data_IF_824850380742
#
_entry.id   IF_824850380742
#
_cell.length_a   1.000
_cell.length_b   1.000
_cell.length_c   1.000
_cell.angle_alpha   90.00
_cell.angle_beta   90.00
_cell.angle_gamma   90.00
#
_symmetry.space_group_name_H-M   'P 1'
#
loop_
_entity.id
_entity.type
_entity.pdbx_description
1 polymer ?
#
# COMPACT_ATOMS: atom_id res chain seq x y z
N UNK A 1 3.01 -31.12 12.77
CA UNK A 1 3.21 -29.97 12.26
C UNK A 1 3.59 -29.66 10.79
N UNK A 2 2.15 -29.18 10.08
CA UNK A 2 2.78 -29.18 8.81
C UNK A 2 3.32 -27.77 8.60
N UNK A 3 3.76 -27.81 7.35
CA UNK A 3 5.21 -27.22 6.78
C UNK A 3 3.92 -25.42 6.43
N UNK A 4 3.73 -24.94 7.20
CA UNK A 4 3.20 -23.90 7.49
C UNK A 4 3.83 -22.65 6.67
N UNK A 5 5.63 -22.77 6.81
CA UNK A 5 6.46 -21.94 6.42
C UNK A 5 6.30 -21.63 4.91
N UNK A 6 6.42 -22.92 3.98
CA UNK A 6 6.28 -23.38 2.38
C UNK A 6 5.07 -22.44 2.19
N UNK A 7 3.96 -22.96 2.85
CA UNK A 7 2.57 -22.32 2.49
C UNK A 7 2.26 -21.08 2.39
N UNK A 8 2.81 -20.46 3.23
CA UNK A 8 3.00 -18.91 3.68
C UNK A 8 3.85 -18.04 2.77
N UNK A 9 5.38 -18.92 2.67
CA UNK A 9 6.05 -18.35 1.72
C UNK A 9 5.32 -18.41 -0.19
N UNK A 10 5.05 -19.22 -0.17
CA UNK A 10 3.94 -18.92 -1.63
C UNK A 10 3.24 -18.10 -1.76
N UNK A 11 2.58 -18.12 -0.81
CA UNK A 11 1.06 -17.51 -0.54
C UNK A 11 1.92 -15.70 -0.61
N UNK A 12 2.56 -15.78 -0.35
CA UNK A 12 3.72 -14.19 -0.27
C UNK A 12 4.34 -13.93 -1.83
N UNK A 13 4.95 -15.37 -2.12
CA UNK A 13 5.26 -15.26 -3.53
C UNK A 13 3.88 -14.51 -4.60
N UNK A 14 2.98 -15.36 -4.46
CA UNK A 14 1.70 -15.16 -5.24
C UNK A 14 1.46 -13.47 -5.10
N UNK A 15 1.22 -13.00 -3.72
CA UNK A 15 0.69 -12.01 -3.71
C UNK A 15 1.38 -10.57 -4.20
N UNK A 16 3.09 -10.78 -4.29
CA UNK A 16 4.30 -9.49 -4.81
C UNK A 16 4.02 -10.21 -6.24
N UNK A 17 4.06 -10.98 -6.86
CA UNK A 17 3.74 -11.31 -8.25
C UNK A 17 2.58 -11.03 -8.53
N UNK A 18 1.01 -11.06 -8.39
CA UNK A 18 -0.17 -10.55 -8.64
C UNK A 18 -0.12 -9.12 -8.76
N UNK A 19 0.39 -8.58 -7.32
CA UNK A 19 0.10 -6.82 -7.20
C UNK A 19 1.70 -6.21 -7.42
N UNK A 20 2.71 -7.05 -7.21
CA UNK A 20 4.13 -5.68 -7.53
C UNK A 20 4.44 -5.79 -9.45
N UNK A 21 4.17 -7.27 -9.48
CA UNK A 21 4.73 -7.40 -11.00
C UNK A 21 3.44 -7.22 -11.83
N UNK A 22 2.57 -7.84 -11.92
CA UNK A 22 1.32 -7.78 -13.18
C UNK A 22 0.85 -6.76 -13.03
N UNK A 23 0.33 -6.01 -11.69
CA UNK A 23 -0.30 -4.62 -11.95
C UNK A 23 -0.01 -3.60 -12.11
N UNK A 24 1.71 -3.60 -12.35
CA UNK A 24 2.34 -2.46 -12.49
C UNK A 24 2.51 -2.35 -13.77
N UNK A 25 2.88 -3.66 -14.75
CA UNK A 25 2.63 -4.29 -16.25
C UNK A 25 1.40 -4.21 -17.16
N UNK A 26 0.39 -4.26 -16.35
CA UNK A 26 -1.28 -3.85 -16.71
C UNK A 26 -1.24 -2.32 -16.97
N UNK A 27 -0.71 -1.54 -15.43
CA UNK A 27 -1.18 -0.11 -15.39
C UNK A 27 0.17 0.47 -16.63
N UNK A 28 0.95 -0.05 -17.24
CA UNK A 28 1.99 0.61 -18.38
C UNK A 28 1.11 0.06 -19.88
N UNK A 29 0.52 -0.63 -19.87
CA UNK A 29 -0.51 -1.08 -20.97
C UNK A 29 -1.40 -0.56 -21.08
N UNK A 30 -2.17 -0.07 -20.27
CA UNK A 30 -3.24 1.13 -20.31
C UNK A 30 -2.80 2.74 -20.74
N UNK A 31 -3.88 2.58 -21.83
CA UNK A 31 -3.55 4.21 -22.49
C UNK A 31 -3.85 5.64 -21.89
N UNK A 32 -5.27 5.03 -20.46
CA UNK A 32 -5.78 6.41 -19.60
C UNK A 32 -4.31 7.01 -18.53
N UNK A 33 -4.35 8.39 -18.86
CA UNK A 33 -3.98 8.68 -17.70
C UNK A 33 -3.76 8.30 -16.16
N UNK A 34 -2.86 8.20 -15.73
CA UNK A 34 -2.46 7.72 -14.36
C UNK A 34 -3.48 7.98 -13.44
N UNK A 35 -3.87 9.81 -13.70
CA UNK A 35 -4.40 9.99 -12.50
C UNK A 35 -6.03 9.19 -12.53
N UNK A 36 -7.31 9.07 -13.22
CA UNK A 36 -7.98 8.40 -13.29
C UNK A 36 -8.20 7.00 -13.35
N UNK A 37 -7.17 5.64 -13.58
CA UNK A 37 -6.36 4.51 -13.16
C UNK A 37 -6.32 4.24 -11.80
N UNK A 38 -5.67 5.90 -10.56
CA UNK A 38 -5.70 5.15 -9.89
C UNK A 38 -6.94 5.73 -9.27
N UNK A 39 -8.13 6.63 -9.71
CA UNK A 39 -9.06 7.25 -9.18
C UNK A 39 -10.01 5.72 -9.15
N UNK A 40 -10.04 5.14 -10.39
CA UNK A 40 -11.08 3.95 -10.53
C UNK A 40 -10.97 2.74 -9.73
N UNK A 41 -9.63 2.60 -9.28
CA UNK A 41 -9.10 1.40 -8.60
C UNK A 41 -9.12 1.75 -6.68
N UNK A 42 -9.09 2.85 -6.47
CA UNK A 42 -9.66 3.48 -5.17
C UNK A 42 -11.02 3.49 -5.06
N UNK A 43 -11.57 4.21 -6.37
CA UNK A 43 -13.34 3.94 -5.97
C UNK A 43 -13.46 2.40 -5.78
N UNK A 44 -13.34 1.59 -6.73
CA UNK A 44 -14.45 0.22 -6.50
C UNK A 44 -13.34 -0.13 -5.34
N UNK A 45 -12.09 -0.37 -4.78
CA UNK A 45 -11.51 -0.85 -3.20
C UNK A 45 -13.04 0.16 -2.00
N UNK A 46 -13.35 1.38 -2.22
CA UNK A 46 -13.94 1.98 -1.49
C UNK A 46 -15.26 1.29 -1.14
N UNK A 47 -15.69 1.01 -2.51
CA UNK A 47 -17.46 0.50 -2.77
C UNK A 47 -17.38 -1.31 -2.23
N UNK A 48 -16.07 -1.39 -2.85
CA UNK A 48 -15.97 -3.21 -1.75
C UNK A 48 -15.96 -3.32 -0.60
N UNK A 49 -14.89 -2.07 -0.05
CA UNK A 49 -14.80 -2.39 1.55
C UNK A 49 -16.38 -1.62 1.99
N UNK A 50 -17.35 -0.78 1.53
CA UNK A 50 -18.74 -0.48 2.37
C UNK A 50 -19.67 -1.54 2.46
N UNK A 51 -19.20 -2.24 0.58
CA UNK A 51 -20.30 -3.43 0.80
C UNK A 51 -19.95 -4.51 1.40
N UNK A 52 -19.09 -4.72 2.09
CA UNK A 52 -18.21 -5.75 2.99
C UNK A 52 -18.62 -5.60 4.70
N UNK A 53 -18.25 -4.10 5.05
CA UNK A 53 -19.17 -4.08 6.06
C UNK A 53 -20.75 -3.55 6.25
N UNK A 54 -21.45 -3.38 5.11
CA UNK A 54 -22.77 -4.01 4.90
C UNK A 54 -23.23 -4.81 5.31
N UNK A 55 -22.41 -6.12 4.47
CA UNK A 55 -22.80 -7.48 4.61
C UNK A 55 -22.28 -8.16 6.12
N UNK A 56 -21.22 -7.43 6.63
CA UNK A 56 -20.98 -8.36 7.99
C UNK A 56 -21.34 -7.91 8.79
N UNK A 57 -22.39 -6.29 8.68
CA UNK A 57 -22.72 -5.60 9.95
C UNK A 57 -22.11 -5.46 10.67
N UNK A 58 -21.06 -4.42 10.48
CA UNK A 58 -19.90 -3.78 11.12
C UNK A 58 -20.82 -3.03 11.73
N UNK A 59 -20.51 -2.28 12.74
CA UNK A 59 -21.32 -0.85 13.71
C UNK A 59 -20.10 -0.01 12.55
N UNK A 60 -20.76 1.22 11.86
CA UNK A 60 -20.44 2.08 11.35
C UNK A 60 -19.75 2.78 13.20
N UNK A 61 -18.25 2.91 12.99
CA UNK A 61 -17.61 3.23 14.30
C UNK A 61 -17.86 4.88 13.61
N UNK A 62 -18.79 5.64 12.75
CA UNK A 62 -18.81 7.17 12.41
C UNK A 62 -20.10 7.19 13.50
N UNK A 63 -20.86 6.49 14.05
CA UNK A 63 -22.73 6.62 14.92
C UNK A 63 -22.92 6.41 15.73
N UNK A 64 -21.85 5.36 16.45
CA UNK A 64 -22.31 5.29 18.14
C UNK A 64 -20.98 4.91 19.00
N UNK A 65 -21.30 5.06 20.11
CA UNK A 65 -20.79 4.42 21.30
C UNK A 65 -18.76 4.56 21.67
N UNK A 66 -18.74 4.22 20.01
CA UNK A 66 -16.35 4.28 20.06
C UNK A 66 -16.51 5.87 19.20
N UNK A 67 -16.43 6.82 19.56
CA UNK A 67 -16.07 7.64 18.73
C UNK A 67 -14.42 7.59 18.34
N UNK A 68 -14.21 8.03 17.32
CA UNK A 68 -12.75 7.59 16.19
C UNK A 68 -12.70 9.03 17.42
N UNK A 69 -11.49 9.22 18.01
CA UNK A 69 -10.67 10.42 18.45
C UNK A 69 -10.55 11.17 16.78
N UNK A 70 -11.12 12.85 16.93
CA UNK A 70 -10.82 13.36 16.10
C UNK A 70 -9.13 13.87 15.35
N UNK A 71 -8.51 13.23 16.32
CA UNK A 71 -7.09 13.14 15.77
C UNK A 71 -6.66 11.59 15.32
N UNK A 72 -7.54 10.80 15.32
CA UNK A 72 -7.37 9.46 14.74
C UNK A 72 -8.26 9.59 13.25
N UNK A 73 -9.36 10.35 13.19
CA UNK A 73 -9.96 10.70 12.10
C UNK A 73 -8.93 11.44 10.67
N UNK A 74 -8.51 12.40 11.99
CA UNK A 74 -7.00 12.84 10.63
C UNK A 74 -6.12 12.52 10.61
N UNK A 75 -5.01 11.67 11.60
CA UNK A 75 -4.34 10.61 11.19
C UNK A 75 -4.62 9.78 9.76
N UNK A 76 -5.91 9.26 10.26
CA UNK A 76 -6.60 8.20 8.75
C UNK A 76 -6.31 9.20 7.48
N UNK A 77 -7.08 10.29 7.32
CA UNK A 77 -7.03 11.03 6.44
C UNK A 77 -5.47 11.67 5.72
N UNK A 78 -5.02 12.15 6.78
CA UNK A 78 -3.08 12.33 6.58
C UNK A 78 -2.75 10.80 5.55
N UNK A 79 -2.73 9.46 6.10
CA UNK A 79 -2.39 8.88 5.70
C UNK A 79 -3.01 8.04 4.46
N UNK A 80 -3.79 8.43 4.15
CA UNK A 80 -4.71 8.24 3.02
C UNK A 80 -4.51 9.24 2.05
N UNK A 81 -4.25 10.43 2.26
CA UNK A 81 -3.65 11.74 1.28
C UNK A 81 -2.01 11.45 1.20
N UNK A 82 -1.11 10.43 1.76
CA UNK A 82 -0.07 10.05 1.39
C UNK A 82 0.22 9.17 0.32
N UNK A 83 -0.91 7.98 0.65
CA UNK A 83 -0.81 6.92 0.28
C UNK A 83 -1.19 7.42 -1.41
N UNK A 84 -2.44 8.05 -0.90
CA UNK A 84 -3.04 8.85 -2.61
C UNK A 84 -1.60 9.37 -3.67
N UNK A 85 -0.76 10.48 -3.19
CA UNK A 85 -0.02 11.03 -3.52
C UNK A 85 1.33 9.83 -3.94
N UNK A 86 1.55 8.88 -3.23
CA UNK A 86 2.07 8.05 -3.91
C UNK A 86 1.62 7.72 -4.87
N UNK A 87 0.47 6.99 -4.98
CA UNK A 87 0.40 6.47 -6.01
C UNK A 87 -0.17 6.97 -6.96
N UNK A 88 -0.24 7.85 -7.09
CA UNK A 88 -0.29 9.13 -8.24
C UNK A 88 1.19 9.41 -8.84
N UNK A 89 2.09 9.44 -7.86
CA UNK A 89 3.44 9.57 -8.23
C UNK A 89 4.71 8.40 -8.84
N UNK A 90 3.73 6.99 -8.64
CA UNK A 90 4.22 5.94 -8.68
C UNK A 90 3.70 5.15 -10.03
N UNK A 91 2.61 5.96 -10.33
CA UNK A 91 2.01 5.82 -12.02
C UNK A 91 2.85 6.58 -12.85
N UNK A 92 2.70 7.61 -11.83
CA UNK A 92 3.28 9.14 -13.29
C UNK A 92 4.77 8.36 -13.48
N UNK A 93 5.93 8.21 -12.54
CA UNK A 93 7.38 7.56 -12.75
C UNK A 93 7.04 6.37 -13.66
N UNK A 94 6.04 5.44 -13.72
CA UNK A 94 5.81 4.07 -14.88
C UNK A 94 5.86 4.99 -16.04
N UNK A 95 4.77 6.11 -16.59
CA UNK A 95 4.75 6.54 -17.78
C UNK A 95 5.71 7.40 -18.40
N UNK A 96 7.11 7.72 -17.34
CA UNK A 96 7.84 8.90 -17.72
C UNK A 96 9.01 7.81 -17.92
N UNK A 97 9.36 6.61 -17.26
CA UNK A 97 10.78 5.83 -17.25
C UNK A 97 10.45 4.21 -17.70
N UNK A 98 9.52 3.76 -17.45
CA UNK A 98 9.32 2.20 -18.16
C UNK A 98 9.07 1.48 -16.46
N UNK A 99 8.25 0.56 -16.47
CA UNK A 99 8.11 -0.11 -15.57
C UNK A 99 9.03 -0.90 -14.81
N UNK A 100 9.92 -1.10 -16.12
CA UNK A 100 11.43 -2.12 -14.78
C UNK A 100 12.03 -0.69 -14.14
N UNK A 101 12.05 -0.07 -14.64
CA UNK A 101 13.14 1.42 -13.92
C UNK A 101 12.21 1.29 -12.63
N UNK A 102 10.94 1.91 -12.63
CA UNK A 102 10.37 2.43 -11.54
C UNK A 102 10.14 0.96 -10.65
N UNK A 103 9.76 0.15 -11.13
CA UNK A 103 10.58 -1.39 -10.18
C UNK A 103 11.73 -1.48 -8.96
N UNK A 104 12.59 -1.11 -9.95
CA UNK A 104 14.24 -1.47 -9.86
C UNK A 104 13.99 -0.01 -8.54
N UNK A 105 13.89 0.92 -8.50
CA UNK A 105 13.58 1.76 -7.86
C UNK A 105 12.76 1.37 -6.42
N UNK A 106 11.62 1.19 -6.50
CA UNK A 106 10.85 0.60 -5.38
C UNK A 106 11.75 -0.22 -4.54
N UNK A 107 12.52 -1.25 -5.29
CA UNK A 107 13.76 -1.75 -4.09
C UNK A 107 14.29 -1.14 -3.81
N UNK A 108 15.22 -0.24 -4.56
CA UNK A 108 15.88 0.41 -3.18
C UNK A 108 15.05 1.59 -2.22
N UNK A 109 13.61 1.37 -1.94
CA UNK A 109 13.17 1.81 -1.14
C UNK A 109 13.41 1.08 -0.29
N UNK A 110 13.76 -0.09 0.04
CA UNK A 110 14.44 -0.81 1.41
C UNK A 110 15.64 -0.45 1.89
N UNK A 111 16.65 0.37 1.02
CA UNK A 111 17.93 1.16 1.20
C UNK A 111 17.89 2.12 1.50
N UNK A 112 17.01 3.05 1.27
CA UNK A 112 16.77 4.30 2.04
C UNK A 112 16.29 4.30 2.99
N UNK A 113 15.11 3.04 3.80
CA UNK A 113 15.00 3.27 4.75
C UNK A 113 15.71 2.58 5.63
N UNK A 114 16.51 1.58 5.14
CA UNK A 114 17.65 1.10 6.22
C UNK A 114 18.45 2.25 6.34
N UNK A 115 18.63 3.24 5.56
CA UNK A 115 19.56 4.29 5.90
C UNK A 115 19.05 5.49 6.47
N UNK A 116 17.71 5.90 6.71
CA UNK A 116 17.19 6.76 7.26
C UNK A 116 16.70 6.25 8.58
N UNK A 117 16.28 4.73 8.72
CA UNK A 117 15.81 4.17 10.29
C UNK A 117 16.87 4.61 11.41
N UNK A 118 18.49 4.70 10.89
CA UNK A 118 18.85 5.41 11.93
C UNK A 118 18.38 6.67 12.66
N UNK A 119 17.52 7.77 11.63
CA UNK A 119 17.60 8.70 11.95
C UNK A 119 16.53 9.28 12.64
N UNK A 120 15.39 8.23 12.25
CA UNK A 120 13.79 8.11 12.82
C UNK A 120 13.53 7.32 13.96
N UNK A 121 14.74 6.39 14.20
CA UNK A 121 14.46 5.49 15.36
C UNK A 121 15.89 5.63 16.47
N UNK A 122 15.61 6.41 16.79
CA UNK A 122 17.24 6.59 18.02
C UNK A 122 17.03 5.15 18.86
N UNK A 123 17.59 3.78 18.80
CA UNK A 123 17.13 3.12 19.45
C UNK A 123 18.81 2.27 19.42
N UNK A 124 19.50 2.56 20.35
CA UNK A 124 20.50 1.95 21.38
C UNK A 124 20.74 0.59 20.04
N UNK A 125 21.74 0.37 19.62
CA UNK A 125 22.91 -0.80 19.10
C UNK A 125 22.86 -1.77 20.04
N UNK A 126 21.78 -2.67 20.03
CA UNK A 126 21.44 -4.07 20.80
C UNK A 126 21.92 -5.28 19.83
N UNK A 127 22.74 -5.75 19.61
CA UNK A 127 23.18 -6.60 18.55
C UNK A 127 24.55 -6.72 18.29
N UNK A 128 25.64 -6.63 19.32
CA UNK A 128 26.56 -7.44 19.64
C UNK A 128 26.79 -7.34 21.03
N UNK A 129 27.27 -8.74 20.99
CA UNK A 129 27.07 -9.77 22.39
C UNK A 129 27.95 -8.69 23.81
#
# INVERSE_FOLDING_TARGET
MRDDRLFNYLHLHFIVFIWGGFTAVLGALISIESVPLVWWRMVLAVIMIVIYMKVKKIPFQFTGVHKLPRKRLLSICLAGMVIALHWITFFGAIKASNVSVTLAMMSTGAFFTALLEPLFTPKNWCGMN
#
